data_IF_113591559415
#
_entry.id   IF_113591559415
#
_cell.length_a   1.000
_cell.length_b   1.000
_cell.length_c   1.000
_cell.angle_alpha   90.00
_cell.angle_beta   90.00
_cell.angle_gamma   90.00
#
_symmetry.space_group_name_H-M   'P 1'
#
loop_
_entity.id
_entity.type
_entity.pdbx_description
1 polymer ?
#
# COMPACT_ATOMS: atom_id res chain seq x y z
N UNK A 1 14.85 -5.59 1.58
CA UNK A 1 14.40 -6.75 2.68
C UNK A 1 13.16 -7.01 2.45
N UNK A 2 12.87 -8.61 2.55
CA UNK A 2 11.97 -8.98 2.75
C UNK A 2 10.77 -9.33 4.39
N UNK A 3 9.82 -8.92 4.28
CA UNK A 3 9.10 -8.95 5.24
C UNK A 3 9.14 -10.58 5.64
N UNK A 4 9.23 -11.60 5.26
CA UNK A 4 9.15 -13.22 5.21
C UNK A 4 10.20 -13.44 5.70
N UNK A 5 11.87 -12.88 5.96
CA UNK A 5 12.81 -12.51 6.52
C UNK A 5 13.18 -12.49 7.89
N UNK A 6 12.70 -11.67 8.11
CA UNK A 6 12.62 -11.49 9.56
C UNK A 6 12.05 -11.70 10.69
N UNK A 7 12.37 -11.31 11.77
CA UNK A 7 11.97 -12.46 12.92
C UNK A 7 10.91 -11.62 13.16
N UNK A 8 9.99 -12.24 13.98
CA UNK A 8 8.53 -11.10 14.29
C UNK A 8 8.87 -10.06 14.94
N UNK A 9 9.63 -9.41 15.73
CA UNK A 9 9.96 -8.73 16.45
C UNK A 9 10.60 -7.57 15.57
N UNK A 10 11.11 -8.36 14.26
CA UNK A 10 11.93 -7.36 13.32
C UNK A 10 10.89 -6.56 12.60
N UNK A 11 9.76 -7.45 12.06
CA UNK A 11 8.62 -7.63 11.43
C UNK A 11 7.92 -6.44 11.88
N UNK A 12 7.31 -6.84 13.42
CA UNK A 12 6.54 -5.96 14.05
C UNK A 12 6.94 -4.17 14.16
N UNK A 13 8.41 -4.17 14.34
CA UNK A 13 8.84 -2.34 14.06
C UNK A 13 8.95 -2.58 12.68
N UNK A 14 9.78 -2.78 11.88
CA UNK A 14 8.93 -2.61 10.03
C UNK A 14 7.72 -2.13 10.21
N UNK A 15 6.65 -3.05 10.18
CA UNK A 15 5.41 -2.70 10.17
C UNK A 15 4.71 -1.49 11.11
N UNK A 16 5.39 -0.88 12.49
CA UNK A 16 4.90 -0.05 12.92
C UNK A 16 5.79 1.28 12.01
N UNK A 17 6.37 1.23 11.55
CA UNK A 17 7.25 2.20 10.66
C UNK A 17 6.73 2.54 9.11
N UNK A 18 6.52 1.66 8.95
CA UNK A 18 5.91 1.37 7.40
C UNK A 18 4.56 2.13 7.65
N UNK A 19 3.31 1.90 8.67
CA UNK A 19 1.98 2.45 8.99
C UNK A 19 1.67 3.90 8.93
N UNK A 20 2.49 4.54 9.42
CA UNK A 20 2.42 6.35 8.99
C UNK A 20 2.65 6.49 7.31
N UNK A 21 3.51 6.38 6.71
CA UNK A 21 3.08 6.43 5.61
C UNK A 21 2.19 5.91 4.24
N UNK A 22 2.23 4.73 4.79
CA UNK A 22 1.03 3.80 4.03
C UNK A 22 0.18 4.47 4.72
N UNK A 23 -0.68 5.41 5.63
CA UNK A 23 -1.82 5.58 6.21
C UNK A 23 -2.00 7.04 5.37
N UNK A 24 -0.86 8.09 5.28
CA UNK A 24 -1.16 9.33 4.93
C UNK A 24 -1.12 8.97 3.45
N UNK A 25 -0.85 8.22 3.16
CA UNK A 25 -1.13 7.71 1.01
C UNK A 25 -2.84 7.74 0.65
N UNK A 26 -2.94 6.52 1.63
CA UNK A 26 -4.35 6.00 2.39
C UNK A 26 -5.47 6.74 2.69
N UNK A 27 -5.36 7.80 2.92
CA UNK A 27 -6.22 8.47 3.47
C UNK A 27 -6.29 10.06 2.96
N UNK A 28 -5.39 10.26 2.12
CA UNK A 28 -5.31 11.37 0.70
C UNK A 28 -6.66 11.24 -0.07
N UNK A 29 -7.44 11.85 -0.21
CA UNK A 29 -8.36 11.70 -0.71
C UNK A 29 -8.45 11.93 -2.62
N UNK A 30 -7.59 12.79 -2.75
CA UNK A 30 -7.12 12.67 -4.67
C UNK A 30 -6.49 11.30 -4.94
N UNK A 31 -5.69 10.78 -3.93
CA UNK A 31 -4.96 9.56 -4.61
C UNK A 31 -6.25 8.72 -4.43
N UNK A 32 -7.16 8.61 -3.35
CA UNK A 32 -8.28 7.31 -2.95
C UNK A 32 -9.10 7.78 -3.99
N UNK A 33 -9.31 9.04 -4.56
CA UNK A 33 -10.17 9.05 -5.92
C UNK A 33 -9.86 8.65 -7.05
N UNK A 34 -8.31 8.33 -7.47
CA UNK A 34 -7.46 8.38 -8.31
C UNK A 34 -7.51 6.92 -8.49
N UNK A 35 -6.96 6.15 -7.63
CA UNK A 35 -7.71 4.61 -7.28
C UNK A 35 -8.87 4.10 -8.06
N UNK A 36 -9.85 4.86 -7.65
CA UNK A 36 -11.63 4.38 -8.17
C UNK A 36 -11.85 3.27 -6.71
N UNK A 37 -13.12 3.55 -6.93
CA UNK A 37 -14.26 2.42 -5.90
C UNK A 37 -13.88 1.35 -6.93
N UNK A 38 -13.66 0.50 -6.37
CA UNK A 38 -13.97 -1.26 -6.31
C UNK A 38 -14.80 -1.32 -7.93
N UNK A 39 -14.51 -1.25 -8.83
CA UNK A 39 -15.16 -1.49 -10.20
C UNK A 39 -15.16 -2.90 -10.45
N UNK A 40 -16.34 -3.41 -10.68
CA UNK A 40 -16.35 -4.93 -11.35
C UNK A 40 -16.25 -5.30 -12.53
N UNK A 41 -14.56 -5.69 -12.25
CA UNK A 41 -13.50 -6.12 -13.30
C UNK A 41 -14.44 -7.26 -14.06
N UNK A 42 -15.41 -8.05 -13.54
CA UNK A 42 -15.81 -8.90 -13.81
C UNK A 42 -16.96 -8.79 -15.44
N UNK A 43 -17.45 -7.52 -15.33
CA UNK A 43 -18.12 -7.41 -16.38
C UNK A 43 -17.35 -6.05 -17.69
N UNK A 44 -16.22 -6.28 -16.93
CA UNK A 44 -15.32 -5.97 -18.67
C UNK A 44 -14.69 -6.53 -19.62
N UNK A 45 -14.19 -6.40 -20.56
CA UNK A 45 -13.21 -7.28 -21.76
C UNK A 45 -11.95 -6.91 -20.90
N UNK A 46 -11.03 -7.87 -21.27
CA UNK A 46 -9.79 -7.89 -20.55
C UNK A 46 -8.73 -6.35 -21.47
N UNK A 47 -9.39 -6.36 -22.76
CA UNK A 47 -8.99 -4.52 -23.34
C UNK A 47 -9.20 -3.47 -22.44
N UNK A 48 -10.73 -3.65 -21.67
CA UNK A 48 -11.45 -2.57 -21.00
C UNK A 48 -10.89 -2.65 -19.50
N UNK A 49 -10.41 -3.73 -18.93
CA UNK A 49 -9.85 -3.63 -17.73
C UNK A 49 -8.16 -3.40 -17.45
N UNK A 50 -7.63 -3.60 -18.79
CA UNK A 50 -6.19 -2.95 -18.71
C UNK A 50 -6.45 -1.18 -19.69
N UNK A 51 -7.37 -0.53 -19.80
CA UNK A 51 -6.99 0.46 -20.18
C UNK A 51 -7.80 1.01 -18.86
N UNK A 52 -8.56 0.94 -18.12
CA UNK A 52 -9.18 1.14 -16.74
C UNK A 52 -7.85 0.99 -15.67
N UNK A 53 -6.93 0.48 -15.89
CA UNK A 53 -5.78 0.01 -14.88
C UNK A 53 -5.06 1.12 -15.23
N UNK A 54 -5.06 1.56 -16.70
CA UNK A 54 -4.15 2.00 -17.00
C UNK A 54 -4.52 3.84 -16.77
N UNK A 55 -5.96 3.81 -16.94
CA UNK A 55 -6.30 5.18 -16.62
C UNK A 55 -5.73 5.47 -15.07
N UNK A 56 -6.75 4.35 -14.26
CA UNK A 56 -6.36 4.63 -12.73
C UNK A 56 -4.48 4.74 -12.47
N UNK A 57 -3.87 4.30 -13.15
CA UNK A 57 -2.44 4.81 -12.60
C UNK A 57 -2.16 5.69 -13.41
N UNK A 58 -2.34 6.16 -14.47
CA UNK A 58 -1.66 7.48 -14.83
C UNK A 58 -2.52 8.67 -14.09
N UNK A 59 -3.39 8.63 -13.33
CA UNK A 59 -4.06 9.86 -11.63
C UNK A 59 -2.81 9.73 -10.71
N UNK A 60 -3.06 8.19 -10.35
CA UNK A 60 -2.32 8.14 -9.24
C UNK A 60 -0.96 8.05 -9.04
N UNK A 61 -0.10 7.45 -10.38
CA UNK A 61 1.28 8.05 -9.90
C UNK A 61 1.72 9.48 -9.67
N UNK A 62 1.30 10.17 -10.88
CA UNK A 62 1.61 11.76 -10.34
C UNK A 62 1.57 11.93 -8.88
N UNK A 63 0.44 12.04 -8.25
CA UNK A 63 -0.24 12.03 -6.77
C UNK A 63 1.13 11.13 -5.60
N UNK A 64 1.46 10.43 -6.04
CA UNK A 64 2.38 9.22 -5.59
C UNK A 64 3.85 9.99 -5.54
N UNK A 65 4.08 10.64 -6.73
CA UNK A 65 5.77 10.97 -7.09
C UNK A 65 5.70 12.43 -6.53
N UNK A 66 4.59 13.13 -6.60
CA UNK A 66 4.63 14.48 -6.42
C UNK A 66 3.78 15.14 -5.03
N UNK A 67 3.15 14.32 -4.72
CA UNK A 67 2.36 14.63 -3.32
C UNK A 67 3.36 14.42 -1.81
N UNK A 68 2.71 12.73 -2.25
CA UNK A 68 3.51 11.38 -1.65
C UNK A 68 4.53 10.98 -1.48
N UNK A 69 5.92 11.81 -2.58
CA UNK A 69 7.25 11.57 -2.82
C UNK A 69 8.04 11.04 -1.28
N UNK A 70 8.18 11.90 -0.40
CA UNK A 70 8.38 11.69 1.07
C UNK A 70 7.86 10.30 1.48
N UNK A 71 6.61 9.82 1.55
CA UNK A 71 5.91 8.77 2.56
C UNK A 71 6.42 7.65 0.79
N UNK A 72 6.80 7.57 0.13
CA UNK A 72 7.33 6.55 -1.05
C UNK A 72 9.15 6.63 -0.33
N UNK A 73 9.32 7.64 -0.27
CA UNK A 73 10.60 7.22 -0.01
C UNK A 73 11.12 6.63 1.54
N UNK A 74 10.12 7.12 2.35
CA UNK A 74 10.16 6.86 3.67
C UNK A 74 9.63 4.93 3.55
N UNK A 75 8.56 4.34 2.44
CA UNK A 75 8.63 3.16 3.02
C UNK A 75 9.78 2.42 2.23
N UNK A 76 10.30 2.54 1.01
CA UNK A 76 11.66 2.39 0.23
C UNK A 76 12.66 2.50 1.66
N UNK A 77 13.15 3.81 1.94
CA UNK A 77 13.73 3.35 3.46
C UNK A 77 13.81 2.71 4.48
N UNK A 78 12.55 2.03 4.96
CA UNK A 78 11.88 0.97 5.82
C UNK A 78 12.66 -0.21 5.51
N UNK A 79 12.29 -0.19 4.19
CA UNK A 79 12.17 -2.04 3.64
C UNK A 79 13.28 -2.06 2.95
N UNK A 80 14.40 -1.48 2.36
CA UNK A 80 15.73 -1.34 2.14
C UNK A 80 16.82 -1.01 3.35
N UNK A 81 16.27 -0.82 4.23
CA UNK A 81 17.27 -0.30 5.77
C UNK A 81 18.48 1.09 5.36
N UNK A 82 17.41 1.98 4.26
CA UNK A 82 18.44 2.88 3.95
C UNK A 82 17.57 4.38 4.25
N UNK A 83 18.45 5.40 4.92
CA UNK A 83 17.32 6.84 5.25
C UNK A 83 17.01 7.18 3.77
N UNK A 84 15.78 8.31 4.04
CA UNK A 84 15.65 8.38 2.54
C UNK A 84 16.36 9.36 1.90
N UNK A 85 17.63 10.09 2.42
CA UNK A 85 18.16 10.96 1.59
C UNK A 85 19.03 9.88 0.83
N UNK A 86 19.65 8.78 1.26
CA UNK A 86 20.10 7.57 0.28
C UNK A 86 19.39 6.90 -0.69
N UNK A 87 17.78 6.89 -0.55
CA UNK A 87 16.72 6.79 -1.82
C UNK A 87 16.40 7.61 -2.65
N UNK A 88 16.29 8.75 -2.43
CA UNK A 88 16.52 10.28 -3.14
C UNK A 88 17.64 10.39 -3.88
N UNK A 89 18.67 9.83 -3.46
CA UNK A 89 20.22 9.88 -4.59
C UNK A 89 20.57 8.59 -5.00
N UNK A 90 19.68 7.68 -5.23
CA UNK A 90 19.91 6.19 -5.46
C UNK A 90 19.45 6.40 -7.41
N UNK A 91 19.92 5.90 -8.39
CA UNK A 91 19.64 5.96 -9.91
C UNK A 91 18.31 4.67 -9.51
N UNK A 92 17.20 5.59 -10.55
CA UNK A 92 16.01 5.10 -10.74
C UNK A 92 15.57 3.88 -10.90
N UNK A 93 16.69 2.92 -11.48
CA UNK A 93 16.80 1.80 -11.37
C UNK A 93 16.75 0.63 -10.49
N UNK A 94 17.36 1.30 -9.45
CA UNK A 94 17.42 0.45 -8.06
C UNK A 94 16.12 0.63 -7.35
N UNK A 95 15.48 2.13 -7.49
CA UNK A 95 13.88 2.34 -7.32
C UNK A 95 12.93 0.86 -7.97
N UNK A 96 13.48 0.94 -9.02
CA UNK A 96 12.44 -0.16 -9.61
C UNK A 96 12.17 -1.18 -9.35
N UNK A 97 13.86 -1.58 -8.93
CA UNK A 97 14.23 -2.63 -8.47
C UNK A 97 13.43 -3.49 -7.43
N UNK A 98 13.80 -2.15 -6.44
CA UNK A 98 12.77 -1.94 -5.08
C UNK A 98 11.64 -2.62 -4.98
N UNK A 99 10.94 -1.59 -5.56
CA UNK A 99 9.19 -1.76 -6.11
C UNK A 99 8.48 -3.55 -6.41
N UNK A 100 9.58 -3.83 -7.22
CA UNK A 100 9.21 -4.97 -7.64
C UNK A 100 9.64 -5.90 -6.78
N UNK A 101 10.75 -5.94 -6.10
CA UNK A 101 10.45 -6.75 -4.91
C UNK A 101 9.76 -6.47 -3.88
N UNK A 102 9.07 -5.52 -3.67
CA UNK A 102 7.88 -5.44 -2.87
C UNK A 102 6.59 -6.28 -3.63
N UNK A 103 6.25 -5.73 -4.39
CA UNK A 103 5.14 -6.52 -5.32
C UNK A 103 5.18 -7.71 -5.26
N UNK A 104 5.83 -8.35 -5.09
CA UNK A 104 6.34 -10.18 -5.16
C UNK A 104 6.46 -10.50 -3.76
N UNK A 105 6.35 -9.66 -2.51
CA UNK A 105 6.48 -9.92 -1.45
C UNK A 105 4.51 -9.86 -0.82
N UNK A 106 4.08 -11.30 -1.32
CA UNK A 106 3.21 -11.42 -0.82
C UNK A 106 2.29 -11.70 0.48
N UNK A 107 3.19 -11.74 1.67
CA UNK A 107 2.84 -11.72 2.83
C UNK A 107 2.88 -10.01 3.30
N UNK A 108 3.94 -9.41 2.73
CA UNK A 108 3.42 -7.80 3.00
C UNK A 108 2.28 -7.25 2.52
N UNK A 109 1.42 -7.54 1.05
CA UNK A 109 0.90 -6.70 0.29
C UNK A 109 -0.55 -7.72 1.19
N UNK A 110 -0.58 -9.19 1.11
CA UNK A 110 -1.93 -9.77 2.29
C UNK A 110 -1.94 -8.74 3.63
N UNK A 111 -1.34 -8.60 4.33
CA UNK A 111 -1.15 -7.83 5.75
C UNK A 111 -1.91 -6.23 5.17
N UNK A 112 -1.27 -5.56 4.30
CA UNK A 112 -1.83 -4.27 4.31
C UNK A 112 -3.29 -4.19 3.49
N UNK A 113 -3.29 -4.98 2.63
CA UNK A 113 -4.91 -5.81 2.20
C UNK A 113 -5.95 -5.77 3.00
N UNK A 114 -5.49 -6.89 4.33
CA UNK A 114 -5.97 -6.54 5.39
C UNK A 114 -6.66 -5.94 6.21
N UNK A 115 -5.27 -4.27 6.21
CA UNK A 115 -5.91 -4.20 7.06
C UNK A 115 -6.59 -2.52 6.67
N UNK A 116 -6.55 -2.57 5.65
CA UNK A 116 -7.34 -1.51 4.08
C UNK A 116 -8.89 -2.46 4.64
N UNK A 117 -9.10 -3.33 4.09
CA UNK A 117 -10.11 -4.28 3.96
C UNK A 117 -10.57 -4.34 5.30
N UNK A 118 -10.54 -4.01 6.35
CA UNK A 118 -10.92 -3.82 7.53
C UNK A 118 -11.56 -3.17 8.45
N UNK A 119 -11.58 -1.84 7.07
CA UNK A 119 -12.32 -0.58 7.51
C UNK A 119 -13.88 -0.61 6.66
N UNK A 120 -13.90 -1.36 6.01
CA UNK A 120 -15.53 -2.23 5.73
C UNK A 120 -16.24 -2.88 6.83
N UNK A 121 -16.63 -3.05 7.88
CA UNK A 121 -17.50 -3.59 9.25
C UNK A 121 -18.57 -3.24 9.29
N UNK A 122 -19.71 -3.50 8.50
CA UNK A 122 -21.19 -2.88 8.94
C UNK A 122 -21.23 -2.79 10.34
N UNK A 123 -22.37 -2.30 10.42
CA UNK A 123 -22.59 -2.29 12.43
C UNK A 123 -22.48 -3.53 12.90
N UNK A 124 -22.23 -3.35 14.11
CA UNK A 124 -22.59 -4.28 15.14
C UNK A 124 -23.64 -4.44 15.73
N UNK A 125 -24.35 -5.48 14.94
CA UNK A 125 -25.92 -6.47 15.70
C UNK A 125 -25.74 -6.69 17.65
N UNK A 126 -26.97 -6.51 18.13
CA UNK A 126 -27.24 -6.23 18.89
C UNK A 126 -26.25 -7.42 20.13
N UNK A 127 -25.46 -7.02 21.12
CA UNK A 127 -24.56 -7.68 22.30
C UNK A 127 -25.84 -8.63 22.85
N UNK A 128 -25.41 -9.94 22.77
CA UNK A 128 -26.37 -10.98 23.98
C UNK A 128 -26.38 -10.74 24.75
N UNK A 129 -27.67 -10.86 25.69
CA UNK A 129 -27.23 -10.72 27.69
C UNK A 129 -27.19 -11.90 27.65
N UNK A 130 -26.94 -11.49 29.04
CA UNK A 130 -25.67 -12.68 30.42
C UNK A 130 -26.62 -13.65 30.31
N UNK A 131 -26.38 -14.85 30.63
CA UNK A 131 -27.21 -15.68 31.45
C UNK A 131 -27.52 -15.59 32.86
N UNK A 132 -28.64 -15.55 33.32
CA UNK A 132 -29.24 -16.20 34.88
C UNK A 132 -28.50 -17.35 35.41
#
# INVERSE_FOLDING_TARGET
MKLSQLSTDGAMDALCRLTPYITHITTDQEFVAAIGKVVNLEEVNLYGQYVLIMDRLGEAIPILLNTHRADVYGILSVLNEKTPQEIAAQPVRETFSQLREVFQDEELLGFFKSFLGRGKKEPSGPSAAPPG
#
